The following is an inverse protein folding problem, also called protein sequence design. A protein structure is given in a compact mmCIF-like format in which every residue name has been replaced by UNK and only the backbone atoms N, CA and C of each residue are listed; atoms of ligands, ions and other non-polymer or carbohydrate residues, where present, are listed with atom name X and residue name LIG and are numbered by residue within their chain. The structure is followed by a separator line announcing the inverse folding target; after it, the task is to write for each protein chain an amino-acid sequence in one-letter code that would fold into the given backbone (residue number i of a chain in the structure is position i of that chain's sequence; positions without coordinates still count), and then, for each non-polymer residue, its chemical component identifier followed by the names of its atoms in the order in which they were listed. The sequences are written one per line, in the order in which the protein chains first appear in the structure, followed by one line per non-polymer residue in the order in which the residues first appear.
data_IF_759207887575
#
_entry.id   IF_759207887575
#
_cell.length_a   1.000
_cell.length_b   1.000
_cell.length_c   1.000
_cell.angle_alpha   90.00
_cell.angle_beta   90.00
_cell.angle_gamma   90.00
#
_symmetry.space_group_name_H-M   'P 1'
#
loop_
_entity.id
_entity.type
_entity.pdbx_description
1 polymer ?
#
# COMPACT_ATOMS: atom_id res chain seq x y z
N UNK A 1 27.27 36.58 52.67
CA UNK A 1 26.01 35.93 53.25
C UNK A 1 26.97 34.55 53.27
N UNK A 2 26.04 33.62 53.78
CA UNK A 2 26.00 31.94 54.00
C UNK A 2 25.71 31.94 52.55
N UNK A 3 25.93 30.50 52.08
CA UNK A 3 25.44 29.87 50.59
C UNK A 3 24.10 29.88 50.80
N UNK A 4 23.13 30.09 49.57
CA UNK A 4 21.63 30.38 49.78
C UNK A 4 21.37 31.64 50.49
N UNK A 5 21.68 32.42 50.76
CA UNK A 5 21.30 34.06 51.25
C UNK A 5 22.52 35.00 50.16
N UNK A 6 21.64 36.01 50.04
CA UNK A 6 21.87 37.42 49.32
C UNK A 6 21.52 39.00 49.92
N UNK A 7 22.41 39.87 49.17
CA UNK A 7 21.76 41.50 50.03
C UNK A 7 22.33 41.50 50.83
N UNK A 8 22.14 43.01 51.43
CA UNK A 8 22.62 43.71 52.43
C UNK A 8 21.94 42.76 53.65
N UNK A 9 23.03 43.16 54.78
CA UNK A 9 22.63 42.04 55.91
C UNK A 9 21.45 40.63 55.48
N UNK A 10 22.21 40.13 54.44
CA UNK A 10 22.14 38.78 54.26
C UNK A 10 20.34 38.34 54.41
N UNK A 11 19.62 38.83 54.48
CA UNK A 11 18.09 38.82 54.70
C UNK A 11 17.22 38.01 53.09
N UNK A 12 17.81 38.31 52.35
CA UNK A 12 17.13 37.71 51.03
C UNK A 12 17.81 36.13 51.14
N UNK A 13 16.80 35.04 50.46
CA UNK A 13 17.45 33.80 49.97
C UNK A 13 17.58 33.84 48.65
N UNK A 14 18.63 33.37 47.84
CA UNK A 14 18.67 32.61 46.87
C UNK A 14 17.36 31.85 45.78
N UNK A 15 16.77 32.31 44.68
CA UNK A 15 16.14 31.37 44.41
C UNK A 15 16.31 30.01 44.31
N UNK A 16 15.37 29.28 44.79
CA UNK A 16 15.35 27.49 44.62
C UNK A 16 15.84 27.24 42.75
N UNK A 17 15.39 27.82 42.17
CA UNK A 17 15.26 27.33 40.45
C UNK A 17 16.86 27.73 40.18
N UNK A 18 17.58 28.55 41.19
CA UNK A 18 19.14 28.49 40.89
C UNK A 18 19.85 27.12 40.91
N UNK A 19 20.66 26.78 39.82
CA UNK A 19 21.21 25.82 40.23
C UNK A 19 22.11 25.18 41.70
N UNK A 20 21.84 24.18 41.83
CA UNK A 20 22.43 24.03 43.69
C UNK A 20 21.15 25.02 44.46
N UNK A 21 20.78 25.50 44.14
CA UNK A 21 19.81 26.88 44.97
C UNK A 21 21.30 28.01 45.66
N UNK A 22 22.13 28.00 44.73
CA UNK A 22 23.11 28.80 45.23
C UNK A 22 23.42 30.16 44.42
N UNK A 23 23.36 31.19 44.69
CA UNK A 23 23.31 32.72 44.13
C UNK A 23 24.32 33.63 44.80
N UNK A 24 24.88 34.38 43.49
CA UNK A 24 25.98 35.94 43.94
C UNK A 24 25.30 36.73 45.19
N UNK A 25 26.27 36.38 46.61
CA UNK A 25 25.84 36.51 47.71
C UNK A 25 25.68 38.64 47.51
N UNK A 26 25.90 39.22 46.90
CA UNK A 26 25.37 40.82 46.90
C UNK A 26 24.57 41.07 45.73
N UNK A 27 24.69 40.38 44.68
CA UNK A 27 23.40 40.43 43.76
C UNK A 27 22.44 39.61 43.56
N UNK A 28 22.23 38.33 44.26
CA UNK A 28 21.18 37.66 44.09
C UNK A 28 20.83 36.63 42.70
N UNK A 29 22.28 36.93 41.78
CA UNK A 29 22.28 36.02 40.70
C UNK A 29 22.87 34.66 40.82
N UNK A 30 22.07 33.80 40.07
CA UNK A 30 22.43 32.27 40.07
C UNK A 30 24.12 32.27 39.65
N UNK A 31 24.73 31.82 40.24
CA UNK A 31 26.02 31.51 39.99
C UNK A 31 26.38 30.58 38.76
N UNK A 32 25.35 29.49 38.73
CA UNK A 32 25.99 28.37 37.89
C UNK A 32 24.59 28.20 36.82
N UNK A 33 23.96 29.51 36.88
CA UNK A 33 22.54 29.58 35.61
C UNK A 33 21.34 29.23 36.48
N UNK A 34 20.47 28.82 35.99
CA UNK A 34 19.28 28.13 36.22
C UNK A 34 19.02 26.57 35.65
N UNK A 35 17.82 25.82 37.02
CA UNK A 35 17.22 25.07 36.71
C UNK A 35 16.23 25.22 34.52
N UNK A 36 15.43 24.13 34.49
CA UNK A 36 15.46 23.29 33.50
C UNK A 36 14.10 24.59 33.10
N UNK A 37 13.54 25.19 32.02
CA UNK A 37 13.03 25.81 32.14
C UNK A 37 13.02 27.71 32.20
N UNK A 38 13.60 27.89 33.45
CA UNK A 38 14.31 29.26 34.08
C UNK A 38 15.13 29.79 33.14
N UNK A 39 15.05 31.14 33.16
CA UNK A 39 15.52 32.10 32.53
C UNK A 39 17.26 32.86 33.41
N UNK A 40 18.29 33.13 33.28
CA UNK A 40 18.88 33.55 33.82
C UNK A 40 18.76 35.11 33.89
N UNK A 41 19.11 36.43 34.92
CA UNK A 41 20.09 35.98 35.95
C UNK A 41 19.74 35.46 37.11
N UNK A 42 18.72 35.56 37.71
CA UNK A 42 18.10 35.34 38.78
C UNK A 42 16.70 33.81 38.74
N UNK A 43 16.82 33.41 37.38
CA UNK A 43 15.45 31.87 37.38
C UNK A 43 14.03 32.16 38.15
N UNK A 44 13.50 33.69 38.08
CA UNK A 44 12.64 34.14 38.58
C UNK A 44 11.59 33.89 37.63
N UNK A 45 11.64 33.95 36.19
CA UNK A 45 11.16 33.90 35.29
C UNK A 45 11.05 32.30 34.55
N UNK A 46 10.26 32.02 33.59
CA UNK A 46 10.04 31.05 32.62
C UNK A 46 10.90 31.52 31.44
N UNK A 47 11.71 30.78 30.73
CA UNK A 47 12.27 30.51 29.22
C UNK A 47 11.32 31.68 28.81
N UNK A 48 11.78 32.74 27.37
CA UNK A 48 11.40 33.15 26.92
C UNK A 48 10.90 32.68 25.70
N UNK A 49 9.79 32.91 24.85
CA UNK A 49 9.25 32.22 23.70
C UNK A 49 10.46 31.91 22.58
N UNK A 50 10.64 31.03 22.15
CA UNK A 50 11.66 30.52 21.06
C UNK A 50 12.74 29.81 21.91
N UNK A 51 12.95 29.61 23.37
CA UNK A 51 13.94 28.77 24.06
C UNK A 51 13.51 27.96 24.93
N UNK A 52 14.08 27.31 25.45
CA UNK A 52 13.94 25.97 26.77
C UNK A 52 14.67 25.26 27.24
N UNK A 53 14.36 24.14 27.93
CA UNK A 53 15.76 23.75 29.00
C UNK A 53 16.43 24.00 30.38
N UNK A 54 18.04 23.88 30.30
CA UNK A 54 18.44 24.47 31.72
C UNK A 54 19.14 26.22 31.01
N UNK A 55 18.81 26.77 31.30
CA UNK A 55 18.82 28.10 31.73
C UNK A 55 18.51 29.06 30.14
N UNK A 56 17.68 28.55 29.30
CA UNK A 56 16.78 28.38 28.14
C UNK A 56 18.16 28.11 27.19
N UNK A 57 19.28 27.18 27.23
CA UNK A 57 20.46 27.14 26.34
C UNK A 57 20.17 26.66 25.18
N UNK A 58 18.60 25.86 24.96
CA UNK A 58 18.14 25.30 23.83
C UNK A 58 16.92 26.04 22.80
N UNK A 59 17.22 26.06 21.78
CA UNK A 59 15.94 26.82 21.16
C UNK A 59 15.11 26.17 20.57
N UNK A 60 13.73 26.48 20.71
CA UNK A 60 12.56 25.71 20.18
C UNK A 60 12.80 25.32 18.60
N UNK A 61 12.38 24.51 17.94
CA UNK A 61 12.41 23.91 16.62
C UNK A 61 11.74 25.21 15.45
N UNK A 62 12.15 25.32 14.59
CA UNK A 62 11.79 26.19 13.08
C UNK A 62 10.78 26.08 13.04
N UNK A 63 10.28 24.63 12.75
CA UNK A 63 8.75 24.08 12.46
C UNK A 63 7.66 24.17 13.57
N UNK A 64 8.18 24.47 14.74
CA UNK A 64 6.78 25.25 15.70
C UNK A 64 6.64 26.56 15.19
N UNK A 65 4.94 27.17 15.76
CA UNK A 65 4.32 27.93 15.19
C UNK A 65 4.52 29.02 15.87
N UNK A 66 4.99 30.04 15.23
CA UNK A 66 5.45 30.95 15.74
C UNK A 66 6.84 30.98 16.65
N UNK A 67 7.60 29.98 16.51
CA UNK A 67 8.86 29.75 17.68
C UNK A 67 7.97 29.05 18.74
N UNK A 68 7.10 29.34 19.18
CA UNK A 68 6.68 28.60 20.61
C UNK A 68 6.45 27.21 20.77
N UNK A 69 7.47 26.93 21.76
CA UNK A 69 7.60 25.94 22.68
C UNK A 69 7.33 25.42 23.57
N UNK A 70 7.19 24.78 24.71
CA UNK A 70 7.34 24.13 26.38
C UNK A 70 8.57 24.45 26.75
N UNK A 71 8.84 25.71 27.92
CA UNK A 71 9.79 25.97 28.14
C UNK A 71 10.88 24.94 28.88
N UNK A 72 10.35 23.83 29.34
CA UNK A 72 10.95 23.20 29.90
C UNK A 72 11.37 21.26 28.92
N UNK A 73 10.28 20.98 28.06
CA UNK A 73 10.37 20.46 26.99
C UNK A 73 10.56 20.27 25.51
N UNK A 74 10.62 21.56 25.89
CA UNK A 74 10.67 22.35 24.64
C UNK A 74 10.19 21.72 23.17
N UNK A 75 8.68 21.05 23.62
CA UNK A 75 7.65 20.74 22.47
C UNK A 75 6.87 21.59 22.23
N UNK A 76 6.81 21.76 20.77
CA UNK A 76 6.34 22.58 19.98
C UNK A 76 4.61 22.50 21.01
N UNK A 77 4.01 24.01 20.79
CA UNK A 77 2.49 23.85 21.29
C UNK A 77 1.66 23.07 20.03
N UNK A 78 2.02 23.91 18.84
CA UNK A 78 1.53 23.48 17.80
C UNK A 78 2.27 23.98 16.74
N UNK A 79 2.52 23.01 15.47
CA UNK A 79 3.41 22.93 14.98
C UNK A 79 2.91 23.75 13.16
N UNK A 80 3.85 24.04 12.40
CA UNK A 80 3.90 25.13 11.15
C UNK A 80 3.02 24.11 10.40
N UNK A 81 2.08 24.30 9.09
CA UNK A 81 1.61 23.76 8.14
C UNK A 81 2.75 22.78 7.63
N UNK A 82 1.91 22.03 7.42
CA UNK A 82 2.86 20.44 6.64
C UNK A 82 4.12 19.88 8.02
N UNK A 83 3.81 20.35 9.00
CA UNK A 83 4.85 19.55 9.92
C UNK A 83 3.96 18.78 11.38
N UNK A 84 4.51 17.54 11.71
CA UNK A 84 3.93 16.96 12.72
C UNK A 84 5.04 16.61 13.93
N UNK A 85 4.43 15.57 15.17
CA UNK A 85 5.31 15.27 15.68
C UNK A 85 5.50 16.19 17.10
N UNK A 86 5.91 15.82 18.04
CA UNK A 86 6.31 16.45 19.40
C UNK A 86 7.09 17.69 19.37
N UNK A 87 8.06 17.51 18.55
CA UNK A 87 8.97 18.91 18.24
C UNK A 87 9.11 19.46 16.69
N UNK A 88 7.54 19.02 15.95
CA UNK A 88 7.36 19.18 14.24
C UNK A 88 8.62 19.04 13.46
N UNK A 89 8.96 17.78 13.71
CA UNK A 89 10.31 16.88 13.33
C UNK A 89 9.68 16.43 12.26
N UNK A 90 8.55 16.15 11.66
CA UNK A 90 8.29 15.30 10.93
C UNK A 90 7.53 16.31 9.77
N UNK A 91 8.16 16.11 8.09
CA UNK A 91 7.66 17.25 7.39
C UNK A 91 6.21 16.19 6.82
N UNK A 92 4.83 16.39 6.95
CA UNK A 92 3.69 16.11 6.10
C UNK A 92 3.41 16.54 4.80
N UNK A 93 3.70 15.51 3.91
CA UNK A 93 3.19 16.20 2.73
C UNK A 93 1.85 16.19 2.10
N UNK A 94 1.08 17.49 2.58
CA UNK A 94 -0.13 18.12 2.10
C UNK A 94 0.03 17.81 0.59
N UNK A 95 -0.13 17.32 -0.07
CA UNK A 95 -0.58 16.88 -1.82
C UNK A 95 -1.85 18.25 -1.97
N UNK A 96 -1.46 19.43 -2.04
CA UNK A 96 -2.15 20.34 -2.10
C UNK A 96 -3.16 19.77 -3.62
N UNK A 97 -4.67 19.36 -3.37
CA UNK A 97 -5.32 18.45 -4.49
C UNK A 97 -5.90 19.54 -5.28
N UNK A 98 -5.06 20.58 -5.82
CA UNK A 98 -4.93 21.61 -6.95
C UNK A 98 -4.81 21.13 -8.14
N UNK A 99 -4.13 19.80 -8.18
CA UNK A 99 -3.59 19.68 -9.82
C UNK A 99 -4.86 18.38 -10.43
N UNK A 100 -5.98 18.21 -9.15
CA UNK A 100 -6.58 17.26 -10.08
C UNK A 100 -7.51 17.33 -11.07
N UNK A 101 -7.67 19.23 -11.20
CA UNK A 101 -8.28 19.06 -12.85
C UNK A 101 -7.79 19.25 -14.16
N UNK A 102 -6.68 18.78 -13.87
CA UNK A 102 -5.87 18.30 -15.29
C UNK A 102 -5.36 16.74 -15.53
N UNK A 103 -5.23 16.10 -14.44
CA UNK A 103 -5.79 14.68 -14.41
C UNK A 103 -7.26 13.70 -14.73
N UNK A 104 -8.21 14.73 -14.62
CA UNK A 104 -9.50 14.55 -14.86
C UNK A 104 -9.68 14.67 -16.50
N UNK A 105 -9.28 15.73 -16.91
CA UNK A 105 -9.61 15.76 -18.54
C UNK A 105 -8.37 14.94 -19.57
N UNK A 106 -7.59 14.02 -18.83
CA UNK A 106 -6.45 13.21 -19.86
C UNK A 106 -6.85 11.93 -19.66
N UNK A 107 -7.41 11.65 -18.70
CA UNK A 107 -8.15 10.77 -17.69
C UNK A 107 -9.46 10.38 -18.87
N UNK A 108 -10.41 11.46 -18.81
CA UNK A 108 -11.34 11.21 -19.71
C UNK A 108 -11.68 11.22 -21.22
N UNK A 109 -10.43 11.47 -21.52
CA UNK A 109 -10.02 11.10 -22.85
C UNK A 109 -9.70 9.57 -23.53
N UNK A 110 -8.54 9.80 -22.65
CA UNK A 110 -8.41 8.10 -22.40
C UNK A 110 -8.98 7.09 -22.22
N UNK A 111 -9.91 7.30 -21.22
CA UNK A 111 -11.17 6.43 -21.36
C UNK A 111 -12.39 6.31 -22.71
N UNK A 112 -12.79 7.74 -22.60
CA UNK A 112 -13.50 7.57 -23.94
C UNK A 112 -12.62 6.93 -24.88
N UNK A 113 -11.59 7.34 -25.70
CA UNK A 113 -10.56 6.92 -26.63
C UNK A 113 -10.62 4.93 -26.39
N UNK A 114 -10.28 4.38 -25.44
CA UNK A 114 -10.69 2.50 -24.64
C UNK A 114 -11.65 2.56 -24.88
N UNK A 115 -13.02 3.32 -25.16
CA UNK A 115 -14.69 3.09 -24.95
C UNK A 115 -14.86 2.98 -26.55
N UNK A 116 -14.20 3.96 -27.25
CA UNK A 116 -14.20 3.86 -28.52
C UNK A 116 -13.49 2.89 -29.24
N UNK A 117 -12.43 2.21 -28.51
CA UNK A 117 -11.74 1.09 -29.29
C UNK A 117 -12.75 0.08 -29.01
N UNK A 118 -13.07 -0.46 -27.88
CA UNK A 118 -14.27 -1.07 -27.64
C UNK A 118 -15.27 -1.60 -28.33
N UNK A 119 -16.05 -0.11 -28.94
CA UNK A 119 -17.00 -0.57 -29.77
C UNK A 119 -17.07 -0.54 -31.10
N UNK A 120 -15.75 -0.45 -31.36
CA UNK A 120 -14.98 -1.03 -32.98
C UNK A 120 -14.67 -2.56 -32.90
N UNK A 121 -13.97 -2.71 -31.94
CA UNK A 121 -13.43 -4.12 -32.02
C UNK A 121 -14.70 -4.82 -31.69
N UNK A 122 -15.52 -4.66 -30.92
CA UNK A 122 -16.54 -5.49 -30.53
C UNK A 122 -17.50 -6.47 -31.52
N UNK A 123 -17.80 -5.40 -32.97
CA UNK A 123 -18.29 -5.83 -33.54
C UNK A 123 -17.39 -6.60 -34.73
N UNK A 124 -16.31 -6.42 -34.65
CA UNK A 124 -15.13 -6.78 -35.30
C UNK A 124 -14.87 -7.70 -34.78
N UNK A 125 -14.83 -8.33 -33.67
CA UNK A 125 -14.40 -9.61 -32.53
C UNK A 125 -15.76 -10.46 -32.72
N UNK A 126 -17.13 -9.76 -32.95
CA UNK A 126 -18.37 -10.83 -33.47
C UNK A 126 -18.53 -11.52 -34.47
N UNK A 127 -18.45 -10.74 -35.76
CA UNK A 127 -18.06 -10.63 -36.48
C UNK A 127 -16.88 -11.73 -37.10
N UNK A 128 -15.89 -12.05 -36.53
CA UNK A 128 -14.68 -12.97 -36.37
C UNK A 128 -14.97 -13.74 -35.80
N UNK A 129 -15.62 -14.03 -34.65
CA UNK A 129 -16.31 -15.28 -33.49
C UNK A 129 -16.93 -15.96 -35.30
N UNK A 130 -17.92 -15.09 -35.66
CA UNK A 130 -18.62 -15.91 -36.60
C UNK A 130 -18.19 -16.77 -37.28
N UNK A 131 -16.90 -16.08 -38.32
CA UNK A 131 -16.16 -16.74 -39.10
C UNK A 131 -15.04 -17.57 -38.85
N UNK A 132 -14.72 -17.72 -37.21
CA UNK A 132 -13.65 -18.72 -37.41
C UNK A 132 -13.70 -19.37 -36.14
N UNK A 133 -14.94 -19.22 -35.27
CA UNK A 133 -15.35 -20.35 -34.38
C UNK A 133 -15.55 -21.49 -34.99
N UNK A 134 -14.90 -22.52 -34.63
CA UNK A 134 -14.91 -24.33 -35.07
C UNK A 134 -15.38 -24.27 -34.44
N UNK A 135 -17.29 -25.45 -34.78
CA UNK A 135 -17.80 -26.25 -33.99
C UNK A 135 -17.44 -26.77 -32.95
N UNK A 136 -17.92 -26.94 -31.31
CA UNK A 136 -17.39 -27.78 -30.36
C UNK A 136 -17.57 -28.92 -30.93
N UNK A 137 -16.20 -29.83 -30.31
CA UNK A 137 -16.41 -31.25 -30.40
C UNK A 137 -17.10 -32.20 -30.03
N UNK A 138 -18.45 -30.87 -29.13
CA UNK A 138 -19.77 -31.62 -29.03
C UNK A 138 -20.76 -32.19 -29.90
N UNK A 139 -20.63 -30.53 -30.79
CA UNK A 139 -21.61 -30.49 -32.05
C UNK A 139 -21.32 -31.57 -32.83
N UNK A 140 -19.78 -31.95 -33.00
CA UNK A 140 -19.27 -32.95 -34.29
C UNK A 140 -20.18 -34.45 -33.33
N UNK A 141 -19.85 -34.65 -32.13
CA UNK A 141 -19.62 -36.23 -31.67
C UNK A 141 -21.79 -36.33 -32.09
N UNK A 142 -22.05 -35.55 -31.63
CA UNK A 142 -23.95 -35.56 -32.00
C UNK A 142 -24.24 -36.07 -33.56
N UNK A 143 -23.72 -35.30 -34.26
CA UNK A 143 -23.35 -35.26 -35.93
C UNK A 143 -23.03 -37.09 -35.96
N UNK A 144 -22.24 -37.58 -35.48
CA UNK A 144 -21.69 -38.70 -35.77
C UNK A 144 -22.41 -40.07 -35.43
N UNK A 145 -23.26 -39.52 -34.37
CA UNK A 145 -23.81 -40.56 -33.76
C UNK A 145 -25.56 -40.68 -33.98
N UNK A 146 -25.81 -39.84 -35.03
CA UNK A 146 -26.82 -39.94 -35.66
C UNK A 146 -26.67 -40.11 -37.13
N UNK A 147 -25.71 -39.78 -37.52
CA UNK A 147 -25.18 -40.97 -38.68
C UNK A 147 -24.90 -42.48 -39.32
N UNK A 148 -24.33 -42.43 -37.59
CA UNK A 148 -24.42 -44.14 -36.87
C UNK A 148 -25.52 -44.56 -36.95
N UNK A 149 -26.41 -44.13 -35.96
CA UNK A 149 -28.20 -44.53 -35.94
C UNK A 149 -28.82 -44.74 -37.44
N UNK A 150 -28.77 -43.77 -38.21
CA UNK A 150 -29.35 -43.85 -39.75
C UNK A 150 -29.15 -45.00 -40.64
N UNK A 151 -27.46 -45.22 -40.60
CA UNK A 151 -26.92 -46.09 -40.72
C UNK A 151 -26.86 -47.74 -40.54
N UNK A 152 -27.36 -47.68 -39.21
CA UNK A 152 -28.06 -49.04 -38.57
C UNK A 152 -29.11 -49.49 -38.84
N UNK A 153 -30.11 -48.53 -39.61
CA UNK A 153 -31.43 -48.54 -39.82
C UNK A 153 -31.57 -49.17 -41.32
N UNK A 154 -30.47 -48.83 -41.92
CA UNK A 154 -30.83 -49.58 -43.48
C UNK A 154 -29.80 -50.86 -43.38
N UNK A 155 -29.74 -51.25 -42.40
CA UNK A 155 -29.27 -52.72 -42.72
C UNK A 155 -29.94 -53.47 -42.35
N UNK A 156 -31.01 -54.01 -42.95
CA UNK A 156 -31.75 -55.34 -43.61
C UNK A 156 -30.96 -56.52 -42.87
N UNK A 157 -31.71 -57.17 -41.54
CA UNK A 157 -30.85 -58.70 -41.86
C UNK A 157 -30.77 -59.69 -42.76
N UNK A 158 -29.40 -59.41 -43.62
CA UNK A 158 -29.27 -59.84 -44.63
C UNK A 158 -27.96 -60.77 -43.70
N UNK A 159 -27.96 -62.09 -43.01
CA UNK A 159 -27.16 -63.09 -43.61
C UNK A 159 -25.11 -63.12 -42.47
N UNK A 160 -25.49 -64.17 -41.82
CA UNK A 160 -24.15 -64.27 -40.45
C UNK A 160 -22.95 -64.78 -41.26
N UNK A 161 -22.27 -63.86 -42.17
CA UNK A 161 -21.46 -64.77 -42.62
C UNK A 161 -20.34 -64.06 -43.41
N UNK A 162 -20.09 -62.77 -43.28
CA UNK A 162 -19.06 -61.94 -43.81
C UNK A 162 -19.20 -60.41 -42.11
N UNK A 163 -18.50 -60.94 -41.15
CA UNK A 163 -17.78 -60.19 -40.58
C UNK A 163 -16.29 -60.64 -40.44
N UNK A 164 -15.69 -59.53 -40.87
CA UNK A 164 -14.32 -58.99 -40.79
C UNK A 164 -14.29 -58.28 -42.35
N UNK A 165 -14.54 -56.81 -41.80
CA UNK A 165 -14.08 -55.41 -43.50
C UNK A 165 -14.95 -54.43 -42.52
N UNK A 166 -15.45 -53.91 -41.69
CA UNK A 166 -16.01 -53.00 -41.48
C UNK A 166 -15.37 -52.65 -39.96
N UNK A 167 -13.57 -52.57 -39.87
CA UNK A 167 -12.98 -51.99 -38.55
C UNK A 167 -12.06 -51.17 -39.06
N UNK A 168 -11.75 -51.07 -40.44
CA UNK A 168 -10.52 -50.69 -40.87
C UNK A 168 -10.94 -48.52 -41.48
N UNK A 169 -11.54 -48.08 -41.33
CA UNK A 169 -11.66 -46.63 -42.00
C UNK A 169 -12.42 -45.33 -40.82
N UNK A 170 -12.56 -45.97 -39.56
CA UNK A 170 -12.40 -45.02 -38.17
C UNK A 170 -11.07 -45.08 -38.19
N UNK A 171 -10.68 -43.94 -38.93
CA UNK A 171 -9.60 -42.65 -38.99
C UNK A 171 -10.37 -42.04 -37.86
N UNK A 172 -9.68 -42.14 -36.59
CA UNK A 172 -9.86 -41.22 -35.84
C UNK A 172 -8.97 -40.28 -35.92
N UNK A 173 -9.10 -38.68 -36.08
CA UNK A 173 -8.25 -37.83 -36.33
C UNK A 173 -7.95 -37.66 -34.76
N UNK A 174 -6.61 -37.99 -34.20
CA UNK A 174 -6.36 -37.16 -32.92
C UNK A 174 -5.63 -36.31 -33.49
N UNK A 175 -6.23 -35.04 -32.49
CA UNK A 175 -5.68 -33.77 -32.61
C UNK A 175 -3.99 -33.98 -32.22
N UNK A 176 -2.98 -33.71 -33.09
CA UNK A 176 -1.99 -33.12 -32.83
C UNK A 176 -1.58 -32.35 -31.60
N UNK A 177 -1.35 -32.94 -30.15
CA UNK A 177 -1.22 -32.26 -29.33
C UNK A 177 0.19 -31.81 -28.70
N UNK A 178 0.85 -30.64 -29.57
CA UNK A 178 2.19 -30.06 -29.54
C UNK A 178 2.19 -30.51 -28.02
N UNK A 179 3.54 -31.41 -27.92
CA UNK A 179 4.94 -31.78 -27.01
C UNK A 179 5.81 -30.64 -26.98
N UNK A 180 5.32 -30.02 -25.87
CA UNK A 180 6.38 -28.90 -24.97
C UNK A 180 5.92 -28.47 -23.68
N UNK A 181 6.57 -29.67 -23.17
CA UNK A 181 7.22 -29.24 -21.61
C UNK A 181 6.22 -29.24 -20.67
N UNK A 182 6.05 -30.43 -19.92
CA UNK A 182 6.53 -29.82 -18.18
C UNK A 182 6.96 -31.82 -17.64
N UNK A 183 7.90 -31.54 -17.01
CA UNK A 183 7.98 -32.52 -16.24
C UNK A 183 6.67 -32.42 -15.19
N UNK A 184 6.20 -33.86 -14.37
CA UNK A 184 6.11 -34.20 -13.42
C UNK A 184 4.97 -35.02 -13.38
N UNK A 185 5.33 -36.68 -13.19
CA UNK A 185 4.49 -38.37 -12.34
C UNK A 185 3.61 -37.60 -11.85
N UNK A 186 2.72 -39.24 -11.81
CA UNK A 186 2.18 -39.75 -11.54
C UNK A 186 0.36 -39.65 -10.67
N UNK A 187 -0.09 -40.81 -11.56
CA UNK A 187 -1.57 -40.91 -10.67
C UNK A 187 -2.36 -42.02 -10.93
N UNK A 188 -1.60 -43.42 -10.56
CA UNK A 188 -2.58 -44.58 -10.72
C UNK A 188 -3.79 -44.53 -11.36
N UNK A 189 -3.57 -45.89 -12.12
CA UNK A 189 -3.86 -47.37 -11.47
C UNK A 189 -6.05 -46.88 -11.21
N UNK A 190 -6.24 -47.44 -12.30
CA UNK A 190 -7.87 -47.82 -11.56
C UNK A 190 -8.07 -49.18 -12.72
N UNK A 191 -8.13 -50.24 -11.63
CA UNK A 191 -8.25 -51.46 -12.54
C UNK A 191 -9.96 -51.47 -12.28
N UNK A 192 -10.33 -52.12 -13.45
CA UNK A 192 -12.00 -52.22 -13.44
C UNK A 192 -12.11 -53.46 -13.95
N UNK A 193 -11.85 -55.05 -13.32
CA UNK A 193 -13.02 -56.25 -13.23
C UNK A 193 -13.43 -56.40 -14.45
N UNK A 194 -13.02 -57.91 -14.98
CA UNK A 194 -14.11 -58.69 -16.21
C UNK A 194 -14.08 -59.77 -15.44
N UNK A 195 -15.66 -59.93 -15.63
CA UNK A 195 -16.24 -60.86 -14.96
C UNK A 195 -15.81 -62.50 -16.24
N UNK A 196 -15.18 -63.75 -15.77
CA UNK A 196 -16.21 -64.77 -15.79
C UNK A 196 -15.83 -65.91 -14.25
#
# INVERSE_FOLDING_TARGET
CQSGQWGRNCTSSCNFNCFDSDCDSQRGSCLFGCVEGYRPPHCTETCVNGTYGQSCSSRCSSSCENAECDPFKGSCYKCAVGYEGPNCELKTFSVEMNSFRIGYAIGTLVTFLIILALLLVKPYLVQWREKFEKPSIYDQADALYEARHNYNDTVEEDNYQDREDIYQNCVVIQPEVDQGTEEYQNLSEYEFVKSK
#
